data_IF_770956042248
#
_entry.id   IF_770956042248
#
_cell.length_a   1.000
_cell.length_b   1.000
_cell.length_c   1.000
_cell.angle_alpha   90.00
_cell.angle_beta   90.00
_cell.angle_gamma   90.00
#
_symmetry.space_group_name_H-M   'P 1'
#
loop_
_entity.id
_entity.type
_entity.pdbx_description
1 polymer ?
#
# COMPACT_ATOMS: atom_id res chain seq x y z
N UNK A 1 14.13 -11.09 0.62
CA UNK A 1 13.14 -12.37 1.00
C UNK A 1 12.12 -12.90 0.10
N UNK A 2 12.14 -14.56 0.38
CA UNK A 2 11.06 -14.70 -0.77
C UNK A 2 10.06 -14.73 0.42
N UNK A 3 9.26 -14.22 -0.62
CA UNK A 3 7.50 -14.25 -0.38
C UNK A 3 6.83 -15.14 -0.73
N UNK A 4 6.20 -16.27 -0.84
CA UNK A 4 4.93 -17.16 -0.94
C UNK A 4 3.64 -17.12 -1.35
N UNK A 5 2.59 -17.53 -2.73
CA UNK A 5 1.80 -16.96 -2.54
C UNK A 5 1.00 -16.90 -1.82
N UNK A 6 0.92 -18.13 -1.17
CA UNK A 6 0.04 -18.50 0.34
C UNK A 6 0.75 -17.20 1.00
N UNK A 7 1.72 -16.97 1.15
CA UNK A 7 2.19 -15.68 2.41
C UNK A 7 1.25 -14.93 2.21
N UNK A 8 1.24 -14.60 0.86
CA UNK A 8 0.92 -13.27 0.35
C UNK A 8 -0.95 -13.27 0.92
N UNK A 9 -1.37 -14.29 -0.06
CA UNK A 9 -2.58 -14.43 0.63
C UNK A 9 -3.37 -14.37 2.03
N UNK A 10 -2.61 -15.40 3.32
CA UNK A 10 -2.62 -15.12 3.97
C UNK A 10 -2.35 -14.14 5.15
N UNK A 11 -1.83 -13.27 4.30
CA UNK A 11 -1.47 -11.40 5.20
C UNK A 11 -2.83 -10.89 5.39
N UNK A 12 -2.33 -10.64 7.11
CA UNK A 12 -3.53 -9.38 7.38
C UNK A 12 -3.53 -7.81 7.03
N UNK A 13 -2.47 -7.64 5.92
CA UNK A 13 -2.09 -6.38 5.49
C UNK A 13 -3.33 -5.79 4.41
N UNK A 14 -4.13 -4.81 4.55
CA UNK A 14 -4.67 -4.39 3.79
C UNK A 14 -4.39 -3.56 2.69
N UNK A 15 -4.06 -3.66 1.45
CA UNK A 15 -3.42 -3.14 0.22
C UNK A 15 -4.70 -2.39 -0.60
N UNK A 16 -5.78 -1.79 0.92
CA UNK A 16 -6.88 -1.44 -0.48
C UNK A 16 -7.14 0.20 1.04
N UNK A 17 -8.59 0.91 0.97
CA UNK A 17 -8.51 1.82 1.86
C UNK A 17 -9.45 0.87 2.84
N UNK A 18 -9.35 1.80 4.10
CA UNK A 18 -10.24 1.26 5.70
C UNK A 18 -11.68 1.28 5.07
N UNK A 19 -12.07 2.16 4.57
CA UNK A 19 -13.43 2.20 3.95
C UNK A 19 -14.05 2.09 2.69
N UNK A 20 -14.98 0.72 2.33
CA UNK A 20 -15.72 1.15 0.95
C UNK A 20 -16.49 1.71 0.42
N UNK A 21 -16.40 2.91 0.57
CA UNK A 21 -17.07 3.49 -0.04
C UNK A 21 -17.09 4.28 -1.12
N UNK A 22 -17.91 5.26 -1.77
CA UNK A 22 -17.66 6.36 -2.73
C UNK A 22 -16.50 7.47 -2.40
N UNK A 23 -16.81 8.06 -1.36
CA UNK A 23 -16.01 8.54 -0.83
C UNK A 23 -14.37 8.27 -0.53
N UNK A 24 -14.18 7.12 -0.55
CA UNK A 24 -12.89 6.51 0.17
C UNK A 24 -11.61 6.75 -0.75
N UNK A 25 -10.72 7.18 0.33
CA UNK A 25 -9.67 7.96 0.39
C UNK A 25 -8.35 6.64 0.07
N UNK A 26 -7.78 6.77 -1.36
CA UNK A 26 -6.87 5.72 -1.75
C UNK A 26 -5.69 5.65 -0.64
N UNK A 27 -4.95 4.62 -0.40
CA UNK A 27 -4.10 4.37 1.17
C UNK A 27 -2.76 5.34 0.35
N UNK A 28 -2.41 5.90 -0.53
CA UNK A 28 -1.34 6.58 -0.93
C UNK A 28 -2.36 8.08 -1.23
N UNK A 29 -1.90 9.01 -1.23
CA UNK A 29 -2.03 10.10 -1.52
C UNK A 29 -1.38 11.14 -2.56
N UNK A 30 -1.09 12.10 -2.93
CA UNK A 30 -0.04 12.36 -3.56
C UNK A 30 0.63 14.03 -2.32
N UNK A 31 1.53 14.34 -2.91
CA UNK A 31 1.57 15.49 -2.18
C UNK A 31 1.22 16.55 -2.97
N UNK A 32 1.39 18.29 -1.98
CA UNK A 32 0.69 19.02 -2.66
C UNK A 32 1.31 19.76 -3.71
N UNK A 33 1.61 18.99 -4.72
CA UNK A 33 2.55 19.35 -6.15
C UNK A 33 2.03 17.91 -6.85
N UNK A 34 1.13 17.01 -6.61
CA UNK A 34 0.44 16.07 -7.41
C UNK A 34 1.37 14.57 -7.47
N UNK A 35 2.55 14.96 -7.04
CA UNK A 35 3.40 12.97 -7.38
C UNK A 35 3.36 12.82 -6.34
N UNK A 36 3.29 11.27 -6.47
CA UNK A 36 3.04 10.00 -5.38
C UNK A 36 3.91 9.69 -5.22
N UNK A 37 4.78 9.14 -4.06
CA UNK A 37 6.03 8.79 -3.60
C UNK A 37 6.17 7.40 -4.57
N UNK A 38 7.53 7.49 -4.54
CA UNK A 38 8.32 6.52 -5.57
C UNK A 38 8.74 5.68 -4.18
N UNK A 39 8.45 4.45 -4.13
CA UNK A 39 9.12 3.58 -3.00
C UNK A 39 10.30 3.43 -3.55
N UNK A 40 11.11 3.08 -2.08
CA UNK A 40 12.50 3.31 -1.54
C UNK A 40 12.90 2.30 -1.01
N UNK A 41 13.34 0.96 -1.47
CA UNK A 41 14.04 0.08 -0.94
C UNK A 41 14.49 0.19 0.72
N UNK A 42 14.17 -0.20 1.44
CA UNK A 42 14.74 0.38 3.29
C UNK A 42 13.90 1.07 3.90
N UNK A 43 13.38 2.38 2.95
CA UNK A 43 12.26 3.33 3.63
C UNK A 43 11.09 3.04 3.64
N UNK A 44 10.41 2.63 2.41
CA UNK A 44 9.07 1.95 2.06
C UNK A 44 9.03 0.38 2.61
N UNK A 45 8.77 0.31 3.53
CA UNK A 45 8.23 -0.97 4.15
C UNK A 45 8.26 -2.57 3.26
N UNK A 46 8.63 -2.80 2.64
CA UNK A 46 8.85 -4.00 1.73
C UNK A 46 8.05 -5.00 2.98
N UNK A 47 6.97 -5.50 2.87
CA UNK A 47 7.04 -6.89 3.59
C UNK A 47 7.23 -7.36 2.93
#
# INVERSE_FOLDING_TARGET
QLITLEDAMNSKELLVSDDLDWDSNPPVIPDADGNYPVPVPGVTPLV
#
